data_IF_708281785169
#
_entry.id   IF_708281785169
#
_cell.length_a   1.000
_cell.length_b   1.000
_cell.length_c   1.000
_cell.angle_alpha   90.00
_cell.angle_beta   90.00
_cell.angle_gamma   90.00
#
_symmetry.space_group_name_H-M   'P 1'
#
loop_
_entity.id
_entity.type
_entity.pdbx_description
1 polymer ?
#
# COMPACT_ATOMS: atom_id res chain seq x y z
N UNK A 1 4.13 6.26 -17.22
CA UNK A 1 5.51 6.95 -16.47
C UNK A 1 5.93 6.43 -14.95
N UNK A 2 7.66 5.82 -15.06
CA UNK A 2 8.15 5.54 -13.72
C UNK A 2 7.60 6.04 -13.02
N UNK A 3 7.26 5.30 -11.35
CA UNK A 3 6.87 5.73 -9.72
C UNK A 3 8.58 6.15 -9.56
N UNK A 4 8.30 7.61 -8.69
CA UNK A 4 9.89 7.66 -8.24
C UNK A 4 9.86 7.47 -6.38
N UNK A 5 10.38 7.39 -5.66
CA UNK A 5 10.51 6.79 -4.32
C UNK A 5 9.82 8.11 -3.99
N UNK A 6 8.80 7.90 -2.71
CA UNK A 6 8.23 9.12 -2.40
C UNK A 6 6.77 9.22 -2.53
N UNK A 7 6.70 9.14 -4.60
CA UNK A 7 4.79 9.38 -4.43
C UNK A 7 4.13 9.06 -3.71
N UNK A 8 3.16 9.64 -3.69
CA UNK A 8 2.03 9.03 -2.69
C UNK A 8 0.46 8.70 -3.55
N UNK A 9 0.45 7.57 -3.97
CA UNK A 9 -0.58 7.52 -4.94
C UNK A 9 -2.08 6.87 -3.89
N UNK A 10 -3.22 6.69 -4.53
CA UNK A 10 -4.00 6.48 -3.69
C UNK A 10 -4.20 4.77 -3.26
N UNK A 11 -4.54 4.25 -2.44
CA UNK A 11 -4.26 2.95 -1.92
C UNK A 11 -5.23 2.71 -1.91
N UNK A 12 -5.89 1.24 -2.36
CA UNK A 12 -7.39 1.03 -2.81
C UNK A 12 -7.02 -0.79 -1.86
N UNK A 13 -7.59 -0.90 -1.09
CA UNK A 13 -8.14 -2.71 -0.42
C UNK A 13 -8.82 -3.14 -1.10
N UNK A 14 -8.95 -4.58 -1.29
CA UNK A 14 -10.35 -4.99 -1.65
C UNK A 14 -11.14 -5.42 -0.93
N UNK A 15 -11.28 -5.07 0.46
CA UNK A 15 -12.19 -4.90 1.40
C UNK A 15 -13.23 -3.70 1.45
N UNK A 16 -12.45 -2.76 0.61
CA UNK A 16 -13.23 -1.08 1.19
C UNK A 16 -13.33 -0.89 0.42
N UNK A 17 -14.36 0.05 0.05
CA UNK A 17 -14.76 1.12 -0.94
C UNK A 17 -13.63 2.42 -1.06
N UNK A 18 -13.31 2.77 -0.01
CA UNK A 18 -12.27 3.69 0.88
C UNK A 18 -11.34 3.81 -0.05
N UNK A 19 -10.30 5.25 -0.51
CA UNK A 19 -8.65 4.45 -1.09
C UNK A 19 -8.63 5.84 0.44
N UNK A 20 -6.83 5.61 0.17
CA UNK A 20 -6.44 6.63 1.17
C UNK A 20 -5.13 6.76 0.24
N UNK A 21 -4.52 8.11 1.01
CA UNK A 21 -2.90 8.07 0.18
C UNK A 21 -2.15 7.13 1.09
N UNK A 22 -1.53 6.76 0.28
CA UNK A 22 -0.26 5.93 0.87
C UNK A 22 1.39 6.36 -0.04
N UNK A 23 2.14 7.18 0.79
CA UNK A 23 3.33 7.33 0.13
C UNK A 23 4.51 6.04 0.33
N UNK A 24 5.08 5.95 -0.51
CA UNK A 24 5.65 4.60 -0.88
C UNK A 24 7.24 5.03 -0.86
N UNK A 25 7.91 4.92 -0.15
CA UNK A 25 9.87 4.96 -0.35
C UNK A 25 9.81 3.31 -0.25
N UNK A 26 10.81 3.15 -1.40
CA UNK A 26 11.42 2.14 -2.26
C UNK A 26 12.87 1.70 -1.46
N UNK A 27 12.63 0.41 -1.52
CA UNK A 27 14.05 -0.25 -0.42
C UNK A 27 14.98 -0.86 -2.17
N UNK A 28 16.30 -0.38 -1.77
CA UNK A 28 17.10 -0.68 -2.55
C UNK A 28 17.30 -0.06 -3.86
N UNK A 29 16.24 1.27 -4.49
CA UNK A 29 16.12 1.91 -5.83
C UNK A 29 15.23 3.06 -5.03
N UNK A 30 15.53 4.12 -6.39
CA UNK A 30 14.51 5.08 -6.03
C UNK A 30 13.38 5.12 -7.44
N UNK A 31 13.06 4.47 -7.92
CA UNK A 31 12.72 4.57 -9.37
C UNK A 31 11.97 2.72 -9.56
N UNK A 32 10.67 3.34 -9.99
CA UNK A 32 10.11 1.46 -10.29
C UNK A 32 9.78 1.99 -11.78
N UNK A 33 9.86 1.06 -13.09
CA UNK A 33 9.63 1.15 -14.41
C UNK A 33 8.52 0.15 -14.72
N UNK A 34 7.41 0.39 -15.33
CA UNK A 34 6.45 -0.12 -15.75
C UNK A 34 6.71 -1.37 -15.63
N UNK A 35 5.80 -2.52 -15.11
CA UNK A 35 6.19 -3.76 -15.20
C UNK A 35 7.82 -4.10 -13.96
N UNK A 36 7.62 -3.53 -13.50
CA UNK A 36 9.08 -3.51 -12.18
C UNK A 36 8.63 -3.79 -10.74
N UNK A 37 8.45 -4.61 -10.23
CA UNK A 37 8.21 -5.38 -9.14
C UNK A 37 9.50 -4.86 -8.05
N UNK A 38 9.07 -4.11 -7.17
CA UNK A 38 9.68 -3.41 -5.85
C UNK A 38 9.50 -3.58 -4.16
N UNK A 39 10.41 -3.74 -3.29
CA UNK A 39 9.74 -3.59 -2.27
C UNK A 39 9.83 -2.10 -1.78
N UNK A 40 8.47 -2.09 -1.38
CA UNK A 40 8.82 -0.44 -0.89
C UNK A 40 7.83 -0.74 0.82
N UNK A 41 8.46 0.41 1.72
CA UNK A 41 7.50 0.65 2.92
C UNK A 41 6.68 1.39 2.43
N UNK A 42 5.02 1.67 2.96
CA UNK A 42 3.73 2.17 2.35
C UNK A 42 3.59 2.43 3.59
N UNK A 43 3.46 4.28 4.08
CA UNK A 43 3.01 4.68 4.93
C UNK A 43 1.14 5.63 4.51
N UNK A 44 0.45 5.27 5.13
CA UNK A 44 -1.52 5.36 4.81
C UNK A 44 -1.28 6.47 5.67
N UNK A 45 -2.27 7.46 5.28
CA UNK A 45 -2.95 8.75 6.06
C UNK A 45 -3.87 8.53 7.29
N UNK A 46 -4.64 7.16 6.54
CA UNK A 46 -5.81 6.81 7.27
C UNK A 46 -6.10 5.67 8.50
N UNK A 47 -5.01 6.10 9.05
CA UNK A 47 -4.61 4.59 9.92
C UNK A 47 -5.62 4.25 10.96
N UNK A 48 -6.59 4.97 11.70
CA UNK A 48 -7.56 5.01 12.10
C UNK A 48 -8.96 3.91 11.47
N UNK A 49 -9.26 4.53 10.27
CA UNK A 49 -10.19 3.87 9.33
C UNK A 49 -9.61 2.12 9.06
N UNK A 50 -8.39 1.92 8.72
CA UNK A 50 -8.14 1.12 8.77
C UNK A 50 -7.27 0.12 10.08
N UNK A 51 -7.52 0.36 10.99
CA UNK A 51 -6.85 0.05 12.53
C UNK A 51 -7.34 -1.80 12.22
N UNK A 52 -6.36 -2.56 12.68
CA UNK A 52 -6.94 -3.78 12.77
C UNK A 52 -7.14 -4.28 11.65
N UNK A 53 -7.08 -3.89 10.22
CA UNK A 53 -7.70 -4.52 9.22
C UNK A 53 -6.52 -5.26 8.18
N UNK A 54 -4.99 -5.05 8.31
CA UNK A 54 -4.39 -5.45 7.09
C UNK A 54 -3.59 -6.39 8.15
N UNK A 55 -3.31 -7.56 7.13
CA UNK A 55 -2.20 -8.47 7.52
C UNK A 55 -1.48 -8.40 6.17
N UNK A 56 -0.27 -9.71 6.51
CA UNK A 56 0.52 -10.28 5.37
C UNK A 56 -0.44 -10.83 4.43
N UNK A 57 -0.02 -10.99 2.75
CA UNK A 57 -0.43 -11.57 2.53
C UNK A 57 -1.88 -10.46 1.69
N UNK A 58 -2.58 -9.85 1.79
CA UNK A 58 -3.36 -8.78 1.22
C UNK A 58 -2.74 -7.89 0.51
N UNK A 59 -3.28 -8.25 -0.63
CA UNK A 59 -3.34 -7.56 -2.01
C UNK A 59 -4.31 -6.37 -1.75
N UNK A 60 -3.29 -5.12 -2.59
CA UNK A 60 -3.97 -4.08 -3.14
C UNK A 60 -4.12 -3.41 -4.33
N UNK A 61 -4.70 -2.25 -4.71
CA UNK A 61 -4.11 -1.18 -6.09
C UNK A 61 -3.96 -0.13 -5.26
N UNK A 62 -3.32 0.37 -6.38
CA UNK A 62 -2.42 1.80 -6.35
C UNK A 62 -3.36 2.43 -7.84
N UNK A 63 -4.05 3.94 -7.53
CA UNK A 63 -4.96 4.13 -7.84
C UNK A 63 -4.60 6.13 -8.02
N UNK A 64 -5.06 6.37 -9.56
CA UNK A 64 -5.35 7.83 -9.64
C UNK A 64 -6.58 7.69 -10.21
N UNK A 65 -7.31 8.40 -8.96
CA UNK A 65 -8.74 8.76 -8.93
C UNK A 65 -9.35 7.30 -9.51
N UNK A 66 -10.33 6.86 -10.07
CA UNK A 66 -11.11 5.24 -10.13
C UNK A 66 -9.81 4.71 -11.37
N UNK A 67 -8.75 5.27 -11.70
CA UNK A 67 -8.11 4.55 -12.68
C UNK A 67 -6.80 3.65 -11.74
N UNK A 68 -6.70 2.21 -12.28
CA UNK A 68 -5.81 1.34 -11.35
C UNK A 68 -4.59 1.99 -12.31
N UNK A 69 -3.43 1.98 -11.56
CA UNK A 69 -1.80 2.50 -11.69
C UNK A 69 -0.79 1.57 -11.27
N UNK A 70 -1.39 0.45 -10.90
CA UNK A 70 -0.37 -0.72 -10.11
C UNK A 70 -1.07 -1.34 -9.31
N UNK A 71 -0.31 -2.89 -8.83
CA UNK A 71 -1.01 -3.49 -7.49
C UNK A 71 0.14 -3.32 -6.89
N UNK A 72 -0.18 -3.70 -5.58
CA UNK A 72 0.84 -4.48 -4.81
C UNK A 72 0.43 -5.55 -4.03
N UNK A 73 1.18 -6.44 -2.70
CA UNK A 73 1.10 -7.30 -1.98
C UNK A 73 1.63 -7.39 -0.35
N UNK A 74 0.96 -6.99 0.50
CA UNK A 74 1.87 -6.88 1.56
C UNK A 74 2.21 -7.71 2.24
N UNK A 75 3.82 -8.31 2.56
CA UNK A 75 4.80 -8.51 2.83
C UNK A 75 4.55 -8.62 4.76
N UNK A 76 4.98 -7.72 5.11
CA UNK A 76 4.54 -7.53 6.69
C UNK A 76 3.93 -6.00 7.19
N UNK A 77 3.29 -6.39 8.10
CA UNK A 77 2.74 -4.72 8.53
C UNK A 77 3.45 -4.45 9.45
N UNK A 78 4.51 -3.35 9.24
CA UNK A 78 5.05 -2.60 10.49
C UNK A 78 3.94 -1.89 11.78
N UNK A 79 3.37 -1.14 11.49
CA UNK A 79 3.18 -0.59 12.28
C UNK A 79 1.73 -1.41 12.90
N UNK A 80 1.91 -2.43 14.05
CA UNK A 80 0.96 -3.24 14.95
C UNK A 80 -0.44 -2.55 14.85
N UNK A 81 -0.91 -1.13 14.98
CA UNK A 81 -2.22 -0.95 15.21
C UNK A 81 -3.33 -1.05 13.86
N UNK A 82 -2.35 -1.43 12.87
CA UNK A 82 -3.21 -1.65 11.46
C UNK A 82 -3.44 -3.23 11.66
N UNK A 83 -2.53 -4.38 11.97
CA UNK A 83 -2.35 -5.29 11.87
C UNK A 83 -3.79 -6.32 12.31
N UNK A 84 -4.26 -6.72 11.77
CA UNK A 84 -5.49 -7.39 11.63
C UNK A 84 -5.44 -8.47 12.89
N UNK A 85 -6.24 -8.42 14.39
CA UNK A 85 -5.98 -9.28 15.18
C UNK A 85 -6.26 -10.90 14.95
N UNK A 86 -5.55 -11.96 14.93
CA UNK A 86 -5.49 -12.81 15.16
C UNK A 86 -5.62 -13.41 16.32
N UNK A 87 -6.89 -13.76 16.37
CA UNK A 87 -6.91 -15.16 17.47
C UNK A 87 -5.89 -15.90 17.67
N UNK A 88 -4.87 -16.00 18.65
CA UNK A 88 -4.01 -17.01 19.03
C UNK A 88 -4.98 -18.58 18.90
#
# INVERSE_FOLDING_TARGET
MPAISGYRPQVKFPFDKMQTSGQQIFIGKDVANPGDTVKAEITIISTEHFAGKLTAGLEFEFREGTRIIGTGKILEVLDKALLTALSP
#
